data_IF_597501772770
#
_entry.id   IF_597501772770
#
_cell.length_a   1.000
_cell.length_b   1.000
_cell.length_c   1.000
_cell.angle_alpha   90.00
_cell.angle_beta   90.00
_cell.angle_gamma   90.00
#
_symmetry.space_group_name_H-M   'P 1'
#
loop_
_entity.id
_entity.type
_entity.pdbx_description
1 polymer ?
#
# COMPACT_ATOMS: atom_id res chain seq x y z
N UNK A 1 -29.88 -0.27 97.79
CA UNK A 1 -30.99 0.04 97.35
C UNK A 1 -31.26 1.50 97.30
N UNK A 2 -32.04 1.74 96.26
CA UNK A 2 -32.69 3.43 96.05
C UNK A 2 -32.16 4.72 96.75
N UNK A 3 -32.20 5.63 96.39
CA UNK A 3 -32.20 6.14 95.07
C UNK A 3 -32.14 7.71 95.04
N UNK A 4 -31.45 8.69 94.02
CA UNK A 4 -32.01 10.12 93.69
C UNK A 4 -31.55 11.12 94.22
N UNK A 5 -31.03 12.19 93.14
CA UNK A 5 -31.01 13.27 92.84
C UNK A 5 -29.77 14.31 93.69
N UNK A 6 -29.87 15.27 92.38
CA UNK A 6 -29.29 17.20 92.41
C UNK A 6 -27.98 17.25 92.22
N UNK A 7 -27.20 18.28 91.31
CA UNK A 7 -27.82 19.09 90.77
C UNK A 7 -26.90 20.53 89.99
N UNK A 8 -27.02 20.17 88.71
CA UNK A 8 -26.54 21.67 88.04
C UNK A 8 -25.28 22.58 88.53
N UNK A 9 -24.82 22.79 87.62
CA UNK A 9 -24.25 23.81 86.77
C UNK A 9 -23.47 24.31 85.67
N UNK A 10 -23.68 25.39 84.98
CA UNK A 10 -22.80 25.78 84.14
C UNK A 10 -22.47 26.10 82.55
N UNK A 11 -23.00 26.23 81.73
CA UNK A 11 -23.15 26.41 80.58
C UNK A 11 -21.93 27.86 80.28
N UNK A 12 -21.11 27.75 79.47
CA UNK A 12 -20.94 28.98 78.23
C UNK A 12 -19.49 29.19 77.64
N UNK A 13 -20.23 29.13 76.12
CA UNK A 13 -19.92 30.06 74.97
C UNK A 13 -18.06 29.66 74.65
N UNK A 14 -17.42 29.80 73.34
CA UNK A 14 -17.79 29.73 71.91
C UNK A 14 -16.42 30.46 71.32
N UNK A 15 -16.00 29.86 70.43
CA UNK A 15 -14.76 29.88 69.75
C UNK A 15 -13.79 30.72 69.90
N UNK A 16 -12.34 30.50 68.68
CA UNK A 16 -12.58 30.10 67.34
C UNK A 16 -10.67 29.06 66.81
N UNK A 17 -10.71 28.39 66.04
CA UNK A 17 -9.67 28.17 65.20
C UNK A 17 -8.40 27.14 65.59
N UNK A 18 -8.17 26.75 64.62
CA UNK A 18 -6.44 26.06 63.96
C UNK A 18 -6.29 24.96 64.66
N UNK A 19 -6.36 23.39 64.34
CA UNK A 19 -5.29 22.37 63.75
C UNK A 19 -5.45 21.70 62.13
N UNK A 20 -4.74 21.88 61.52
CA UNK A 20 -4.64 21.66 59.84
C UNK A 20 -5.18 20.44 59.36
N UNK A 21 -6.41 20.18 58.73
CA UNK A 21 -6.50 19.04 58.40
C UNK A 21 -4.98 18.58 56.93
N UNK A 22 -4.21 17.95 57.04
CA UNK A 22 -3.76 17.34 55.89
C UNK A 22 -4.16 16.65 54.81
N UNK A 23 -4.73 17.99 53.66
CA UNK A 23 -5.43 17.00 53.07
C UNK A 23 -4.00 16.80 51.74
N UNK A 24 -3.64 15.84 51.61
CA UNK A 24 -3.14 15.36 50.47
C UNK A 24 -3.37 15.95 49.05
N UNK A 25 -2.96 16.49 48.54
CA UNK A 25 -3.07 16.94 47.16
C UNK A 25 -1.84 15.81 46.68
N UNK A 26 -2.80 14.68 46.00
CA UNK A 26 -1.99 13.76 45.49
C UNK A 26 -3.03 14.05 44.09
N UNK A 27 -1.77 15.32 43.26
CA UNK A 27 -2.11 15.62 41.80
C UNK A 27 -0.98 14.40 40.66
N UNK A 28 -1.81 13.21 40.41
CA UNK A 28 -1.77 12.96 39.20
C UNK A 28 -1.03 13.98 38.16
N UNK A 29 0.33 14.32 38.04
CA UNK A 29 0.71 14.64 36.70
C UNK A 29 0.68 13.56 35.44
N UNK A 30 -0.43 13.61 34.51
CA UNK A 30 -0.62 12.86 33.70
C UNK A 30 1.39 12.67 33.61
N UNK A 31 1.66 11.30 32.83
CA UNK A 31 2.95 11.39 32.44
C UNK A 31 2.47 11.17 30.85
N UNK A 32 3.21 11.91 30.08
CA UNK A 32 2.61 12.06 28.60
C UNK A 32 3.01 10.36 28.44
N UNK A 33 2.29 9.72 28.04
CA UNK A 33 2.55 8.53 27.65
C UNK A 33 3.57 8.19 26.04
N UNK A 34 5.00 8.38 26.28
CA UNK A 34 5.91 8.34 25.08
C UNK A 34 5.17 7.43 24.22
N UNK A 35 5.02 7.79 22.84
CA UNK A 35 4.71 7.19 21.71
C UNK A 35 5.57 6.00 21.73
N UNK A 36 5.41 4.21 21.71
CA UNK A 36 5.70 3.53 21.48
C UNK A 36 6.83 3.64 19.99
N UNK A 37 5.85 3.90 19.40
CA UNK A 37 6.61 4.11 17.66
C UNK A 37 7.56 5.63 18.05
N UNK A 38 7.52 6.69 18.26
CA UNK A 38 8.93 7.36 18.58
C UNK A 38 10.23 7.64 18.45
N UNK A 39 10.67 5.61 19.64
CA UNK A 39 11.88 5.38 19.68
C UNK A 39 12.10 4.53 18.76
N UNK A 40 11.11 3.81 17.40
CA UNK A 40 11.04 3.19 16.39
C UNK A 40 10.68 3.87 15.33
N UNK A 41 11.56 4.81 15.12
CA UNK A 41 11.73 5.29 13.29
C UNK A 41 12.51 4.21 12.83
N UNK A 42 12.19 2.74 12.08
CA UNK A 42 12.43 1.52 11.17
C UNK A 42 13.41 3.12 10.04
N UNK A 43 14.35 2.32 9.84
CA UNK A 43 15.21 3.94 8.97
C UNK A 43 14.39 3.71 7.47
N UNK A 44 13.22 4.97 7.95
CA UNK A 44 13.20 5.41 6.60
C UNK A 44 13.68 5.77 5.75
N UNK A 45 13.72 5.46 4.94
CA UNK A 45 14.47 5.68 3.39
C UNK A 45 14.54 7.22 3.05
N UNK A 46 15.28 7.99 3.70
CA UNK A 46 15.12 9.27 4.50
C UNK A 46 16.09 10.70 3.12
N UNK A 47 15.36 9.74 1.81
CA UNK A 47 15.67 10.93 0.89
C UNK A 47 14.74 11.68 1.01
N UNK A 48 14.17 12.74 1.67
CA UNK A 48 13.36 13.93 1.63
C UNK A 48 13.47 14.15 0.25
N UNK A 49 12.79 14.35 -0.49
CA UNK A 49 12.46 14.24 -1.76
C UNK A 49 11.81 15.74 -1.92
N UNK A 50 12.32 16.77 -2.10
CA UNK A 50 11.97 17.82 -2.05
C UNK A 50 11.83 18.56 -3.05
N UNK A 51 10.51 18.62 -3.77
CA UNK A 51 10.25 18.71 -5.49
C UNK A 51 9.80 20.21 -5.24
N UNK A 52 11.07 20.93 -5.47
CA UNK A 52 10.86 22.75 -5.47
C UNK A 52 10.42 23.18 -6.28
N UNK A 53 9.58 24.54 -6.73
CA UNK A 53 9.14 24.60 -7.59
C UNK A 53 8.66 23.89 -9.07
N UNK A 54 8.00 22.82 -8.79
CA UNK A 54 7.01 22.01 -9.60
C UNK A 54 6.48 22.66 -11.04
N UNK A 55 6.32 22.36 -12.34
CA UNK A 55 5.32 22.89 -12.77
C UNK A 55 4.19 22.55 -12.49
N UNK A 56 3.09 23.62 -12.11
CA UNK A 56 1.74 22.99 -11.23
C UNK A 56 0.78 22.84 -12.43
N UNK A 57 0.72 22.23 -13.93
CA UNK A 57 0.08 21.67 -14.41
C UNK A 57 1.20 20.30 -14.88
N UNK A 58 2.12 19.74 -13.58
CA UNK A 58 2.63 18.67 -13.59
C UNK A 58 2.05 17.94 -12.82
N UNK A 59 2.15 16.57 -12.85
CA UNK A 59 1.33 15.53 -11.53
C UNK A 59 2.52 15.55 -10.24
N UNK A 60 3.26 16.32 -10.37
CA UNK A 60 4.12 16.62 -9.03
C UNK A 60 3.76 18.11 -8.84
N UNK A 61 3.46 18.95 -9.53
CA UNK A 61 2.84 20.32 -9.12
C UNK A 61 1.53 20.32 -8.49
N UNK A 62 0.71 19.18 -8.98
CA UNK A 62 -0.78 19.25 -8.58
C UNK A 62 -0.25 18.10 -7.44
N UNK A 63 0.16 17.61 -6.87
CA UNK A 63 0.40 16.91 -5.73
C UNK A 63 0.85 17.58 -4.44
N UNK A 64 1.63 18.63 -5.08
CA UNK A 64 2.64 19.09 -3.90
C UNK A 64 1.43 20.65 -3.90
N UNK A 65 1.11 20.90 -4.27
CA UNK A 65 0.20 22.39 -4.89
C UNK A 65 -1.40 21.22 -3.88
N UNK A 66 -2.05 20.86 -4.42
CA UNK A 66 -3.31 20.54 -4.33
C UNK A 66 -3.78 19.22 -3.62
N UNK A 67 -3.80 17.80 -3.97
CA UNK A 67 -3.91 16.53 -3.77
C UNK A 67 -2.93 16.41 -2.48
N UNK A 68 -1.97 16.16 -2.30
CA UNK A 68 -1.51 16.13 -0.61
C UNK A 68 -2.10 17.10 0.20
N UNK A 69 -1.62 18.54 0.11
CA UNK A 69 -2.40 19.71 1.32
C UNK A 69 -4.11 19.98 1.20
N UNK A 70 -4.47 18.96 0.07
CA UNK A 70 -6.53 19.50 0.73
C UNK A 70 -7.24 18.09 0.61
N UNK A 71 -6.11 16.75 -0.01
CA UNK A 71 -7.21 15.86 -0.27
C UNK A 71 -6.05 14.75 0.61
N UNK A 72 -5.06 14.79 0.87
CA UNK A 72 -4.53 13.36 1.50
C UNK A 72 -4.91 13.73 3.15
N UNK A 73 -6.07 13.83 3.47
CA UNK A 73 -6.34 14.27 4.82
C UNK A 73 -6.82 13.46 5.78
N UNK A 74 -6.11 12.92 7.26
CA UNK A 74 -7.26 11.89 8.05
C UNK A 74 -7.97 11.68 7.75
N UNK A 75 -8.44 10.29 7.53
CA UNK A 75 -10.11 10.01 7.10
C UNK A 75 -10.60 10.07 6.08
N UNK A 76 -10.02 10.82 4.83
CA UNK A 76 -9.89 11.30 3.65
C UNK A 76 -10.00 10.54 2.23
N UNK A 77 -8.25 10.57 2.39
CA UNK A 77 -8.07 9.61 1.27
C UNK A 77 -6.43 9.52 1.61
N UNK A 78 -5.90 9.48 2.79
CA UNK A 78 -4.71 8.63 3.88
C UNK A 78 -4.53 7.62 3.73
N UNK A 79 -4.82 6.79 2.47
CA UNK A 79 -4.33 5.76 2.03
C UNK A 79 -4.84 4.49 2.48
N UNK A 80 -6.03 4.22 3.33
CA UNK A 80 -7.20 3.90 4.13
C UNK A 80 -8.09 3.09 2.76
N UNK A 81 -8.20 4.09 1.98
CA UNK A 81 -9.34 3.68 0.76
C UNK A 81 -8.46 4.68 -0.21
N UNK A 82 -8.90 4.10 -1.76
CA UNK A 82 -8.64 4.79 -2.96
C UNK A 82 -10.00 6.03 -2.97
N UNK A 83 -9.01 6.93 -3.76
CA UNK A 83 -7.99 7.43 -4.31
C UNK A 83 -7.05 7.50 -2.74
N UNK A 84 -5.34 7.24 -3.15
CA UNK A 84 -4.61 7.45 -2.41
C UNK A 84 -3.50 8.37 -2.74
N UNK A 85 -3.77 9.31 -1.87
CA UNK A 85 -2.60 10.86 -2.17
C UNK A 85 -1.82 11.06 -1.33
N UNK A 86 -1.19 9.64 -0.55
CA UNK A 86 0.32 10.14 0.12
C UNK A 86 1.23 9.97 -0.40
N UNK A 87 1.33 9.69 -1.37
CA UNK A 87 2.75 10.00 -2.72
C UNK A 87 2.37 9.90 -3.85
N UNK A 88 3.16 10.63 -4.86
CA UNK A 88 3.22 11.37 -5.82
C UNK A 88 2.18 9.63 -6.88
N UNK A 89 3.07 8.55 -6.48
CA UNK A 89 3.12 7.24 -7.52
C UNK A 89 1.41 7.09 -6.77
N UNK A 90 1.47 7.17 -5.78
CA UNK A 90 -0.10 6.26 -5.38
C UNK A 90 -1.46 7.03 -5.97
N UNK A 91 -0.92 8.57 -5.68
CA UNK A 91 -1.98 9.67 -6.33
C UNK A 91 -1.88 9.56 -7.97
N UNK A 92 -0.97 9.04 -8.97
CA UNK A 92 -1.05 8.93 -10.12
C UNK A 92 -1.59 7.36 -10.41
N UNK A 93 -1.36 6.51 -9.51
CA UNK A 93 -1.68 5.72 -10.23
C UNK A 93 -2.82 4.85 -9.74
N UNK A 94 -3.33 5.17 -8.31
CA UNK A 94 -4.76 5.32 -7.87
C UNK A 94 -5.82 6.01 -8.42
N UNK A 95 -5.44 7.05 -9.77
CA UNK A 95 -6.47 7.96 -10.59
C UNK A 95 -6.49 7.86 -12.05
N UNK A 96 -5.44 7.63 -12.78
CA UNK A 96 -5.17 7.03 -14.26
C UNK A 96 -6.15 6.02 -14.80
N UNK A 97 -6.95 6.13 -15.47
CA UNK A 97 -7.71 4.88 -15.86
C UNK A 97 -8.26 3.83 -14.45
N UNK A 98 -8.65 4.52 -13.60
CA UNK A 98 -9.02 3.42 -12.69
C UNK A 98 -10.57 3.72 -12.55
N UNK A 99 -11.53 2.58 -11.98
CA UNK A 99 -12.73 2.66 -11.81
C UNK A 99 -13.05 3.41 -11.00
N UNK A 100 -14.13 4.45 -10.91
CA UNK A 100 -14.76 5.26 -9.64
C UNK A 100 -15.53 4.02 -8.98
N UNK A 101 -15.04 4.36 -7.51
CA UNK A 101 -15.83 3.28 -6.65
C UNK A 101 -17.33 3.59 -6.38
N UNK A 102 -17.65 4.94 -6.28
CA UNK A 102 -19.06 5.68 -6.43
C UNK A 102 -19.32 6.35 -7.56
N UNK A 103 -19.73 5.59 -8.34
CA UNK A 103 -20.61 6.25 -9.34
C UNK A 103 -21.81 6.54 -9.75
N UNK A 104 -21.88 7.55 -10.44
CA UNK A 104 -24.08 7.60 -11.09
C UNK A 104 -24.44 6.62 -12.09
N UNK A 105 -22.89 6.41 -12.80
CA UNK A 105 -23.12 5.28 -14.25
C UNK A 105 -22.69 6.70 -15.29
N UNK A 106 -21.96 7.45 -15.46
CA UNK A 106 -21.80 7.95 -16.32
C UNK A 106 -20.32 9.01 -16.69
N UNK A 107 -19.70 8.37 -15.85
CA UNK A 107 -17.78 7.90 -16.10
C UNK A 107 -17.31 7.12 -16.17
N UNK A 108 -16.31 6.73 -16.66
CA UNK A 108 -15.44 5.33 -16.63
C UNK A 108 -14.38 5.49 -16.17
N UNK A 109 -13.79 6.27 -15.80
CA UNK A 109 -12.84 6.55 -15.07
C UNK A 109 -12.69 7.86 -14.16
N UNK A 110 -11.63 7.99 -13.55
CA UNK A 110 -11.45 8.94 -11.89
C UNK A 110 -10.87 10.02 -12.38
N UNK A 111 -9.60 10.27 -13.88
CA UNK A 111 -9.05 10.41 -14.30
C UNK A 111 -9.18 9.87 -15.67
N UNK A 112 -9.51 10.29 -16.81
CA UNK A 112 -9.16 10.24 -18.19
C UNK A 112 -8.39 10.89 -18.97
N UNK A 113 -7.67 10.32 -19.38
CA UNK A 113 -6.22 11.82 -19.76
C UNK A 113 -7.11 11.87 -21.13
N UNK A 114 -6.55 13.64 -21.33
CA UNK A 114 -7.31 14.13 -22.61
C UNK A 114 -8.77 14.06 -22.45
N UNK A 115 -9.30 14.22 -21.55
CA UNK A 115 -10.83 14.26 -21.44
C UNK A 115 -11.51 14.96 -19.90
N UNK A 116 -11.15 16.09 -19.70
CA UNK A 116 -11.33 16.08 -18.14
C UNK A 116 -13.00 16.10 -18.39
N UNK A 117 -13.83 16.16 -18.92
CA UNK A 117 -15.66 16.34 -19.38
C UNK A 117 -15.56 15.13 -19.08
N UNK A 118 -14.81 13.71 -18.96
CA UNK A 118 -15.02 12.46 -19.24
C UNK A 118 -14.63 11.61 -17.78
N UNK A 119 -13.48 13.02 -17.18
CA UNK A 119 -13.05 12.44 -15.75
C UNK A 119 -13.98 13.01 -14.23
N UNK A 120 -14.03 11.44 -13.47
CA UNK A 120 -15.37 11.88 -11.91
C UNK A 120 -14.05 12.55 -10.83
N UNK A 121 -12.89 12.71 -11.39
CA UNK A 121 -12.41 14.17 -10.32
C UNK A 121 -12.92 15.36 -10.93
N UNK A 122 -12.79 15.77 -12.16
CA UNK A 122 -13.57 16.87 -12.45
C UNK A 122 -15.36 17.22 -12.15
N UNK A 123 -15.74 16.20 -12.16
CA UNK A 123 -17.09 15.97 -11.81
C UNK A 123 -17.62 16.16 -10.57
N UNK A 124 -16.44 15.92 -9.50
CA UNK A 124 -16.84 15.76 -8.11
C UNK A 124 -16.54 16.93 -7.76
N UNK A 125 -15.57 17.51 -7.66
CA UNK A 125 -14.73 19.20 -7.90
C UNK A 125 -15.64 19.92 -8.48
N UNK A 126 -16.53 19.91 -9.68
CA UNK A 126 -17.30 21.00 -10.48
C UNK A 126 -18.80 20.64 -9.28
N UNK A 127 -18.42 19.21 -8.41
CA UNK A 127 -19.97 18.97 -7.73
C UNK A 127 -21.22 18.56 -8.43
N UNK A 128 -20.89 18.12 -9.88
CA UNK A 128 -21.64 17.77 -10.12
C UNK A 128 -22.38 16.11 -10.10
N UNK A 129 -21.24 15.36 -9.33
CA UNK A 129 -21.47 14.20 -8.65
C UNK A 129 -21.41 14.61 -6.96
N UNK A 130 -22.36 13.89 -6.21
CA UNK A 130 -22.70 13.44 -4.69
C UNK A 130 -21.67 12.61 -4.21
N UNK A 131 -20.72 12.86 -3.08
CA UNK A 131 -20.22 14.30 -2.49
C UNK A 131 -19.29 15.06 -3.56
N UNK A 132 -19.57 16.32 -3.56
CA UNK A 132 -18.91 17.18 -4.21
C UNK A 132 -17.08 17.01 -3.16
N UNK A 133 -16.18 17.49 -3.97
CA UNK A 133 -14.91 17.14 -3.89
C UNK A 133 -13.98 18.49 -3.66
N UNK A 134 -13.37 18.97 -2.71
CA UNK A 134 -13.16 18.70 -1.47
C UNK A 134 -14.00 18.31 -0.73
N UNK A 135 -14.67 17.77 0.05
CA UNK A 135 -15.58 17.48 0.81
C UNK A 135 -15.45 18.40 2.09
N UNK A 136 -14.15 18.15 2.63
CA UNK A 136 -13.60 18.94 3.83
C UNK A 136 -12.51 19.66 3.36
N UNK A 137 -11.97 20.66 4.52
CA UNK A 137 -10.61 21.59 4.02
C UNK A 137 -10.25 21.50 5.59
N UNK A 138 -8.86 21.36 5.87
CA UNK A 138 -8.32 21.59 6.77
C UNK A 138 -8.34 23.30 6.96
N UNK A 139 -8.24 23.91 8.25
CA UNK A 139 -8.17 24.85 9.09
C UNK A 139 -7.51 25.84 7.90
N UNK A 140 -6.59 25.68 7.39
CA UNK A 140 -5.20 26.17 6.68
C UNK A 140 -4.91 26.03 5.32
N UNK A 141 -6.01 25.24 4.82
CA UNK A 141 -6.02 24.94 4.04
C UNK A 141 -6.53 26.17 2.86
N UNK A 142 -5.67 26.36 1.52
CA UNK A 142 -5.52 27.81 0.43
C UNK A 142 -6.66 26.88 -0.70
N UNK A 143 -7.25 26.13 -0.39
CA UNK A 143 -8.16 25.73 -1.78
C UNK A 143 -9.25 26.99 -1.45
N UNK A 144 -9.61 27.46 -1.14
CA UNK A 144 -10.78 28.36 -1.16
C UNK A 144 -10.10 29.43 -2.09
N UNK A 145 -9.26 29.71 -1.58
CA UNK A 145 -8.07 31.34 -2.19
C UNK A 145 -8.07 31.09 -3.61
N UNK A 146 -7.55 29.54 -3.73
CA UNK A 146 -6.64 29.29 -5.04
C UNK A 146 -7.56 28.42 -6.07
N UNK A 147 -8.99 27.84 -5.57
CA UNK A 147 -9.78 27.30 -6.33
C UNK A 147 -10.04 27.21 -7.86
N UNK A 148 -9.88 28.63 -8.30
CA UNK A 148 -10.13 28.47 -9.90
C UNK A 148 -9.24 27.98 -10.46
N UNK A 149 -7.43 28.92 -10.09
CA UNK A 149 -6.83 28.08 -10.61
C UNK A 149 -6.16 26.93 -10.55
N UNK A 150 -6.54 26.09 -9.13
CA UNK A 150 -6.36 24.42 -9.08
C UNK A 150 -6.77 23.63 -9.84
N UNK A 151 -8.25 24.43 -10.13
CA UNK A 151 -9.08 23.78 -11.10
C UNK A 151 -8.57 23.83 -12.61
N UNK A 152 -8.58 25.07 -12.48
CA UNK A 152 -7.40 24.70 -14.29
C UNK A 152 -6.62 24.34 -14.19
N UNK A 153 -5.22 24.15 -13.42
CA UNK A 153 -4.54 23.21 -13.17
C UNK A 153 -4.38 22.06 -13.78
N UNK A 154 -5.73 21.02 -13.00
CA UNK A 154 -6.22 19.71 -12.73
C UNK A 154 -6.76 19.74 -13.94
N UNK A 155 -7.11 20.48 -15.19
CA UNK A 155 -8.22 20.60 -15.93
C UNK A 155 -6.90 20.19 -17.29
N UNK A 156 -5.81 21.41 -17.37
CA UNK A 156 -4.64 21.23 -18.16
C UNK A 156 -4.06 19.70 -18.22
N UNK A 157 -3.40 19.58 -16.66
CA UNK A 157 -2.60 18.57 -16.72
C UNK A 157 -3.76 17.18 -17.30
N UNK A 158 -4.84 16.89 -17.35
CA UNK A 158 -6.21 16.26 -17.76
C UNK A 158 -5.87 16.27 -19.46
N UNK A 159 -6.23 17.81 -20.06
CA UNK A 159 -6.17 18.21 -21.87
C UNK A 159 -4.73 17.67 -22.05
N UNK A 160 -3.51 17.58 -21.00
CA UNK A 160 -2.23 17.31 -22.09
C UNK A 160 -1.94 16.10 -21.71
N UNK A 161 -2.72 15.30 -21.51
CA UNK A 161 -2.81 14.21 -21.53
C UNK A 161 -2.08 13.26 -20.40
N UNK A 162 -2.52 13.72 -19.02
CA UNK A 162 -2.30 13.27 -17.67
C UNK A 162 -1.45 12.28 -17.19
N UNK A 163 0.07 13.11 -18.03
CA UNK A 163 1.45 12.68 -18.25
C UNK A 163 2.06 12.30 -16.35
N UNK A 164 2.62 10.96 -16.55
CA UNK A 164 3.39 10.48 -15.12
C UNK A 164 4.62 12.05 -14.83
N UNK A 165 5.26 11.37 -13.72
CA UNK A 165 6.56 12.35 -13.26
C UNK A 165 7.39 12.13 -14.34
N UNK A 166 7.53 11.60 -14.79
CA UNK A 166 8.63 11.98 -16.40
C UNK A 166 7.97 12.14 -17.48
N UNK A 167 7.06 12.61 -17.82
CA UNK A 167 6.03 12.96 -18.83
C UNK A 167 5.90 12.39 -19.83
N UNK A 168 5.56 10.90 -19.46
CA UNK A 168 5.39 10.02 -20.33
C UNK A 168 3.72 10.00 -20.59
N UNK A 169 3.12 9.76 -22.25
CA UNK A 169 1.54 9.45 -21.62
C UNK A 169 1.27 8.34 -20.65
N UNK A 170 0.26 8.19 -20.05
CA UNK A 170 -0.36 6.78 -19.82
C UNK A 170 -0.94 5.89 -20.89
N UNK A 171 -0.75 4.69 -20.58
CA UNK A 171 -1.64 3.99 -21.41
C UNK A 171 -2.46 3.64 -20.98
N UNK A 172 -3.74 3.52 -21.84
CA UNK A 172 -4.84 2.71 -21.66
C UNK A 172 -4.99 1.29 -21.36
N UNK A 173 -4.46 0.99 -20.27
CA UNK A 173 -4.67 -0.51 -19.86
C UNK A 173 -6.14 -0.54 -19.66
N UNK A 174 -7.40 -0.91 -20.25
CA UNK A 174 -8.46 -1.26 -20.25
C UNK A 174 -8.69 -2.22 -19.28
N UNK A 175 -8.05 -2.90 -18.42
CA UNK A 175 -8.20 -3.82 -17.82
C UNK A 175 -7.21 -3.91 -16.54
N UNK A 176 -7.54 -4.22 -15.37
CA UNK A 176 -6.58 -3.89 -14.28
C UNK A 176 -5.65 -5.21 -14.25
N UNK A 177 -4.05 -5.49 -14.24
CA UNK A 177 -3.59 -5.90 -14.38
C UNK A 177 -3.12 -6.57 -13.44
N UNK A 178 -2.70 -8.46 -13.65
CA UNK A 178 -2.58 -9.17 -12.75
C UNK A 178 -1.60 -8.78 -11.37
N UNK A 179 -1.77 -8.88 -10.51
CA UNK A 179 -1.52 -8.72 -8.75
C UNK A 179 -0.77 -9.32 -8.19
N UNK A 180 0.40 -9.44 -8.36
CA UNK A 180 1.65 -10.60 -6.99
C UNK A 180 1.21 -10.31 -5.87
N UNK A 181 0.53 -11.69 -4.79
CA UNK A 181 0.62 -11.81 -3.65
C UNK A 181 1.51 -12.17 -2.87
N UNK A 182 2.02 -13.65 -2.80
CA UNK A 182 3.19 -14.13 -2.95
C UNK A 182 3.86 -15.21 -3.62
N UNK A 183 4.98 -15.48 -3.15
CA UNK A 183 5.45 -17.12 -3.60
C UNK A 183 6.22 -17.82 -2.48
N UNK A 184 5.32 -19.16 -2.16
CA UNK A 184 6.03 -19.87 -1.50
C UNK A 184 7.06 -21.03 -2.23
N UNK A 185 7.73 -21.68 -1.15
CA UNK A 185 8.74 -22.73 -1.92
C UNK A 185 8.93 -23.63 -0.68
N UNK A 186 8.34 -25.00 -1.23
CA UNK A 186 8.70 -26.01 -0.44
C UNK A 186 9.59 -26.93 -0.53
N UNK A 187 10.72 -27.78 -0.07
CA UNK A 187 10.96 -28.88 0.00
C UNK A 187 10.73 -29.86 0.40
N UNK A 188 10.18 -31.13 -0.32
CA UNK A 188 8.97 -32.02 -0.13
C UNK A 188 7.82 -31.17 0.45
N UNK A 189 7.37 -31.62 2.01
CA UNK A 189 6.18 -30.89 2.30
C UNK A 189 7.09 -29.49 3.72
N UNK A 190 8.26 -29.37 3.24
CA UNK A 190 8.97 -28.21 4.35
C UNK A 190 8.43 -26.60 3.50
N UNK A 191 8.12 -25.81 3.83
CA UNK A 191 8.19 -24.61 3.59
C UNK A 191 9.69 -23.83 3.84
N UNK A 192 10.23 -23.94 3.03
CA UNK A 192 11.36 -22.99 3.10
C UNK A 192 11.68 -21.65 3.29
N UNK A 193 12.65 -21.19 4.88
CA UNK A 193 12.53 -19.64 4.86
C UNK A 193 13.25 -18.98 4.19
N UNK A 194 12.86 -17.35 3.96
CA UNK A 194 13.68 -16.47 3.55
C UNK A 194 14.88 -15.64 4.20
N UNK A 195 15.83 -15.12 3.67
CA UNK A 195 17.17 -14.52 3.89
C UNK A 195 16.70 -13.19 4.34
N UNK A 196 16.99 -12.60 5.95
CA UNK A 196 16.26 -11.50 6.25
C UNK A 196 16.56 -10.39 5.27
N UNK A 197 17.34 -10.34 5.42
CA UNK A 197 17.98 -8.98 4.33
C UNK A 197 17.55 -8.79 2.90
N UNK A 198 17.39 -10.14 2.28
CA UNK A 198 17.41 -10.29 0.80
C UNK A 198 15.90 -10.53 0.29
N UNK A 199 15.23 -11.00 1.66
CA UNK A 199 13.71 -11.69 1.44
C UNK A 199 13.92 -12.85 0.75
N UNK A 200 15.16 -13.27 -0.38
CA UNK A 200 15.05 -14.09 -1.48
C UNK A 200 14.54 -15.07 -0.33
N UNK A 201 14.80 -16.73 -1.03
CA UNK A 201 14.09 -17.98 -0.72
C UNK A 201 15.12 -18.70 -0.17
N UNK A 202 15.65 -19.05 1.07
CA UNK A 202 17.13 -20.19 0.99
C UNK A 202 16.49 -21.38 0.81
N UNK A 203 17.60 -22.04 -0.22
CA UNK A 203 17.34 -22.77 -0.86
C UNK A 203 18.72 -24.06 -0.15
N UNK A 204 18.20 -24.86 0.38
CA UNK A 204 19.95 -25.90 1.09
C UNK A 204 20.30 -26.43 -0.05
N UNK A 205 21.92 -26.71 0.10
CA UNK A 205 22.94 -26.75 -1.04
C UNK A 205 22.43 -28.50 -1.55
N UNK A 206 21.90 -28.97 -0.72
CA UNK A 206 20.70 -30.46 -1.49
C UNK A 206 19.51 -30.90 -1.46
N UNK A 207 19.01 -30.76 -2.10
CA UNK A 207 17.64 -31.20 -2.67
C UNK A 207 17.17 -31.91 -3.69
N UNK A 208 15.59 -32.98 -3.56
CA UNK A 208 15.12 -33.98 -4.19
C UNK A 208 14.72 -32.82 -5.40
N UNK A 209 13.64 -31.95 -4.83
CA UNK A 209 12.84 -31.29 -5.57
C UNK A 209 12.37 -30.12 -5.09
N UNK A 210 12.17 -28.71 -5.71
CA UNK A 210 11.68 -27.57 -4.88
C UNK A 210 10.27 -27.12 -5.30
N UNK A 211 9.39 -27.47 -4.57
CA UNK A 211 7.71 -26.79 -5.33
C UNK A 211 7.55 -25.20 -5.05
N UNK A 212 7.89 -24.68 -6.15
CA UNK A 212 6.74 -23.28 -6.34
C UNK A 212 5.70 -23.08 -6.43
N UNK A 213 5.00 -21.98 -5.55
CA UNK A 213 3.94 -22.06 -5.18
C UNK A 213 3.63 -20.24 -5.86
N UNK A 214 2.77 -19.83 -6.46
CA UNK A 214 2.47 -18.33 -7.07
C UNK A 214 1.24 -17.90 -6.91
N UNK A 215 1.03 -17.01 -5.95
CA UNK A 215 -0.55 -16.22 -5.69
C UNK A 215 -0.49 -14.92 -6.33
N UNK A 216 -1.69 -15.15 -7.55
CA UNK A 216 -1.34 -13.88 -8.27
C UNK A 216 -2.91 -13.18 -8.24
N UNK A 217 -3.27 -12.56 -8.12
CA UNK A 217 -5.41 -11.97 -8.44
C UNK A 217 -5.22 -10.69 -9.52
N UNK A 218 -6.34 -11.19 -9.82
CA UNK A 218 -6.76 -10.02 -11.05
C UNK A 218 -8.18 -9.56 -10.41
N UNK A 219 -8.70 -8.16 -10.57
CA UNK A 219 -9.91 -7.75 -9.99
C UNK A 219 -11.25 -8.44 -10.69
N UNK A 220 -11.57 -8.80 -12.04
CA UNK A 220 -12.06 -8.93 -12.72
C UNK A 220 -12.26 -10.40 -13.96
N UNK A 221 -10.94 -11.04 -13.79
CA UNK A 221 -10.28 -12.16 -14.17
C UNK A 221 -10.41 -13.42 -13.21
N UNK A 222 -10.95 -14.63 -13.41
CA UNK A 222 -10.74 -15.89 -12.97
C UNK A 222 -9.51 -16.67 -13.34
N UNK A 223 -8.71 -16.69 -12.27
CA UNK A 223 -7.38 -17.53 -12.43
C UNK A 223 -7.16 -18.75 -13.59
N UNK A 224 -8.44 -19.53 -13.23
CA UNK A 224 -8.43 -20.45 -14.32
C UNK A 224 -8.66 -20.79 -15.59
N UNK A 225 -9.29 -18.97 -15.95
CA UNK A 225 -9.73 -18.24 -17.53
C UNK A 225 -8.18 -17.56 -17.88
N UNK A 226 -7.05 -17.61 -17.37
CA UNK A 226 -5.89 -17.22 -18.10
C UNK A 226 -5.32 -18.04 -18.93
N UNK A 227 -5.11 -17.14 -20.42
CA UNK A 227 -4.35 -17.74 -21.09
C UNK A 227 -2.97 -18.21 -21.86
N UNK A 228 -2.23 -17.24 -20.69
CA UNK A 228 -0.75 -17.95 -20.87
C UNK A 228 -0.43 -17.61 -19.44
N UNK A 229 0.31 -18.51 -18.67
CA UNK A 229 1.08 -18.64 -17.31
C UNK A 229 2.57 -19.65 -17.29
N UNK A 230 3.45 -18.99 -17.87
CA UNK A 230 4.69 -19.04 -17.68
C UNK A 230 5.68 -18.26 -16.71
N UNK A 231 7.19 -18.77 -16.38
CA UNK A 231 8.04 -18.60 -16.09
C UNK A 231 9.21 -18.67 -16.45
N UNK A 232 10.02 -17.80 -16.27
CA UNK A 232 11.28 -17.74 -16.76
C UNK A 232 12.38 -17.58 -15.71
N UNK A 233 13.35 -18.19 -15.23
CA UNK A 233 14.66 -18.25 -14.10
C UNK A 233 16.01 -18.03 -14.75
N UNK A 234 16.47 -17.15 -14.43
CA UNK A 234 17.82 -15.86 -14.92
C UNK A 234 18.88 -15.71 -13.45
N UNK A 235 19.76 -16.17 -13.86
CA UNK A 235 21.19 -15.66 -12.45
C UNK A 235 21.24 -14.60 -12.83
N UNK A 236 20.44 -13.34 -14.13
CA UNK A 236 20.81 -11.97 -13.87
C UNK A 236 19.16 -11.51 -13.18
N UNK A 237 19.54 -10.38 -12.95
CA UNK A 237 17.92 -10.15 -12.17
C UNK A 237 16.80 -9.37 -13.34
N UNK A 238 17.70 -8.71 -14.12
CA UNK A 238 16.68 -8.16 -15.04
C UNK A 238 16.81 -8.42 -16.67
N UNK A 239 17.71 -9.42 -16.92
CA UNK A 239 17.89 -10.05 -18.22
C UNK A 239 17.49 -11.67 -17.89
N UNK A 240 16.11 -11.68 -18.54
CA UNK A 240 15.60 -13.12 -18.80
C UNK A 240 16.06 -13.12 -20.50
N UNK A 241 16.36 -12.49 -21.76
CA UNK A 241 16.16 -12.69 -22.62
C UNK A 241 17.28 -14.07 -22.71
N UNK A 242 16.63 -15.07 -24.12
CA UNK A 242 16.88 -16.01 -24.39
C UNK A 242 16.52 -17.49 -23.36
N UNK A 243 16.15 -17.08 -22.36
CA UNK A 243 16.18 -17.81 -21.00
C UNK A 243 14.97 -18.93 -21.58
N UNK A 244 14.85 -19.54 -21.11
CA UNK A 244 13.76 -20.98 -21.45
C UNK A 244 12.60 -20.82 -20.34
N UNK A 245 11.27 -20.64 -21.19
CA UNK A 245 10.17 -20.18 -20.71
C UNK A 245 9.61 -22.04 -20.53
N UNK A 246 9.08 -22.07 -19.31
CA UNK A 246 8.56 -23.10 -18.02
C UNK A 246 6.52 -22.58 -18.25
N UNK A 247 5.84 -23.49 -18.44
CA UNK A 247 4.58 -23.38 -18.27
C UNK A 247 4.74 -24.05 -16.37
N UNK A 248 3.54 -22.93 -15.90
CA UNK A 248 3.18 -23.56 -14.70
C UNK A 248 2.07 -24.46 -14.76
N UNK A 249 1.92 -24.97 -13.92
CA UNK A 249 0.69 -25.80 -13.62
C UNK A 249 -0.22 -25.18 -12.66
N UNK A 250 -1.23 -24.83 -13.18
CA UNK A 250 -2.83 -24.65 -12.74
C UNK A 250 -3.70 -25.14 -11.60
N UNK A 251 -3.59 -24.70 -10.71
CA UNK A 251 -4.43 -26.37 -9.37
C UNK A 251 -5.75 -25.62 -9.55
N UNK A 252 -6.47 -26.79 -9.23
CA UNK A 252 -8.03 -26.85 -9.18
C UNK A 252 -8.45 -26.48 -7.54
N UNK A 253 -7.52 -26.81 -6.81
CA UNK A 253 -7.47 -26.33 -5.25
C UNK A 253 -6.03 -25.50 -4.53
N UNK A 254 -6.12 -24.20 -4.23
CA UNK A 254 -5.31 -23.79 -3.92
C UNK A 254 -4.22 -23.93 -2.67
N UNK A 255 -3.26 -24.05 -2.80
CA UNK A 255 -2.58 -24.09 -1.38
C UNK A 255 -2.65 -22.61 -0.75
N UNK A 256 -3.29 -22.73 0.76
CA UNK A 256 -2.88 -21.57 1.60
C UNK A 256 -2.01 -21.18 2.18
N UNK A 257 -1.75 -19.52 2.13
CA UNK A 257 -0.04 -19.09 3.23
C UNK A 257 0.03 -17.90 3.28
N UNK A 258 0.60 -17.42 4.08
CA UNK A 258 0.79 -15.73 4.10
C UNK A 258 1.54 -15.34 2.98
N UNK A 259 0.92 -14.09 2.19
CA UNK A 259 1.47 -13.70 1.05
C UNK A 259 2.45 -12.35 1.05
N UNK A 260 2.88 -11.85 0.52
CA UNK A 260 3.86 -10.81 0.88
C UNK A 260 3.20 -9.85 1.73
N UNK A 261 2.35 -9.18 1.49
CA UNK A 261 1.35 -8.38 2.66
C UNK A 261 1.48 -8.80 4.09
N UNK A 262 1.44 -9.88 3.99
CA UNK A 262 1.09 -10.39 5.46
C UNK A 262 -0.24 -11.03 5.31
N UNK A 263 -1.02 -11.06 4.54
CA UNK A 263 -2.28 -11.48 4.56
C UNK A 263 -2.32 -12.87 3.92
N UNK A 264 -3.55 -13.84 4.10
CA UNK A 264 -3.39 -14.93 4.24
C UNK A 264 -3.81 -14.90 2.57
N UNK A 265 -3.14 -15.55 1.48
CA UNK A 265 -3.87 -15.55 -0.01
C UNK A 265 -3.94 -17.24 -0.54
N UNK A 266 -4.78 -17.22 -1.49
CA UNK A 266 -4.68 -18.51 -2.12
C UNK A 266 -3.26 -18.61 -3.56
N UNK A 267 -2.82 -19.91 -3.42
CA UNK A 267 -1.53 -20.15 -4.32
C UNK A 267 -2.17 -21.13 -5.12
N UNK A 268 -2.49 -20.90 -6.32
CA UNK A 268 -2.84 -21.54 -7.63
C UNK A 268 -1.99 -22.24 -8.55
N UNK A 269 -0.83 -21.10 -9.25
CA UNK A 269 -0.02 -21.59 -9.55
C UNK A 269 1.19 -22.13 -9.18
N UNK A 270 2.10 -23.25 -9.88
CA UNK A 270 3.23 -24.01 -9.50
C UNK A 270 4.00 -24.15 -10.17
N UNK A 271 5.41 -24.01 -10.03
CA UNK A 271 6.36 -24.85 -10.84
C UNK A 271 7.21 -25.90 -9.92
N UNK A 272 7.92 -27.14 -10.28
CA UNK A 272 8.89 -27.53 -9.74
C UNK A 272 10.03 -27.69 -10.73
N UNK A 273 10.89 -28.09 -9.72
CA UNK A 273 12.71 -27.56 -10.03
C UNK A 273 12.84 -28.93 -9.12
N UNK A 274 14.08 -29.58 -10.29
CA UNK A 274 14.49 -30.75 -9.62
C UNK A 274 16.29 -30.90 -10.04
N UNK A 275 16.64 -31.93 -9.35
CA UNK A 275 17.99 -32.31 -10.01
C UNK A 275 18.27 -32.92 -11.21
N UNK A 276 19.20 -32.62 -12.02
CA UNK A 276 20.26 -31.57 -12.12
C UNK A 276 19.66 -30.05 -12.77
N UNK A 277 18.40 -30.21 -13.34
CA UNK A 277 18.17 -29.16 -14.21
C UNK A 277 18.28 -27.57 -13.96
N UNK A 278 18.68 -27.57 -12.30
CA UNK A 278 18.94 -25.93 -12.03
C UNK A 278 20.52 -26.01 -11.39
N UNK A 279 21.36 -27.03 -11.11
CA UNK A 279 22.84 -27.31 -10.39
C UNK A 279 23.93 -26.68 -11.19
N UNK A 280 23.84 -25.86 -11.57
CA UNK A 280 25.04 -25.35 -11.50
C UNK A 280 25.63 -23.48 -11.30
N UNK A 281 26.86 -23.88 -10.43
CA UNK A 281 27.71 -22.67 -10.17
C UNK A 281 26.89 -21.16 -9.72
N UNK A 282 25.47 -20.70 -9.64
CA UNK A 282 24.84 -19.72 -9.21
C UNK A 282 24.54 -19.54 -8.08
N UNK A 283 24.85 -18.53 -7.24
CA UNK A 283 24.71 -17.83 -6.13
C UNK A 283 23.18 -17.86 -5.81
N UNK A 284 22.58 -17.14 -6.85
CA UNK A 284 21.05 -16.89 -7.04
C UNK A 284 20.33 -17.24 -8.46
N UNK A 285 19.24 -17.67 -7.92
CA UNK A 285 18.35 -17.58 -9.41
C UNK A 285 17.09 -16.25 -9.49
N UNK A 286 16.97 -15.58 -9.96
CA UNK A 286 15.79 -14.71 -10.17
C UNK A 286 14.93 -15.17 -11.09
N UNK A 287 12.97 -15.04 -10.61
CA UNK A 287 12.05 -15.64 -11.31
C UNK A 287 11.72 -14.30 -12.06
N UNK A 288 10.54 -14.68 -13.24
CA UNK A 288 10.03 -13.79 -13.67
C UNK A 288 8.86 -14.89 -13.91
N UNK A 289 7.61 -14.20 -14.10
CA UNK A 289 6.06 -14.95 -14.15
C UNK A 289 5.51 -14.23 -15.60
N UNK A 290 5.36 -14.53 -16.30
CA UNK A 290 4.34 -14.24 -17.53
C UNK A 290 2.97 -14.44 -17.93
N UNK A 291 2.25 -13.93 -17.49
CA UNK A 291 0.80 -13.91 -17.00
C UNK A 291 -0.04 -12.99 -18.15
N UNK A 292 -0.97 -13.81 -18.69
CA UNK A 292 -1.90 -13.26 -19.86
C UNK A 292 -3.19 -13.30 -19.37
N UNK A 293 -4.03 -12.79 -19.19
CA UNK A 293 -5.62 -12.58 -19.03
C UNK A 293 -5.87 -12.43 -20.24
N UNK A 294 -7.59 -12.75 -20.75
CA UNK A 294 -8.39 -13.10 -21.91
C UNK A 294 -8.08 -11.18 -23.07
N UNK A 295 -8.01 -11.49 -23.81
CA UNK A 295 -7.76 -9.96 -24.58
C UNK A 295 -6.88 -8.89 -24.04
N UNK A 296 -5.80 -9.73 -23.08
CA UNK A 296 -4.44 -8.58 -22.44
C UNK A 296 -3.28 -8.92 -23.24
N UNK A 297 -2.64 -8.54 -23.17
CA UNK A 297 -1.12 -8.01 -23.29
C UNK A 297 -0.26 -8.83 -22.05
N UNK A 298 0.83 -9.70 -22.07
CA UNK A 298 1.46 -10.00 -21.24
C UNK A 298 1.94 -9.63 -20.06
N UNK A 299 1.61 -9.83 -18.79
CA UNK A 299 2.39 -8.87 -17.97
C UNK A 299 3.19 -9.64 -17.26
N UNK A 300 4.39 -9.15 -17.21
CA UNK A 300 5.39 -9.06 -16.77
C UNK A 300 5.90 -9.38 -14.90
N UNK A 301 5.89 -10.25 -14.28
CA UNK A 301 5.94 -10.11 -12.77
C UNK A 301 7.37 -10.97 -12.26
N UNK A 302 8.31 -9.98 -11.86
CA UNK A 302 8.66 -8.96 -11.58
C UNK A 302 9.02 -8.16 -13.23
N UNK A 303 8.67 -6.88 -13.64
CA UNK A 303 9.20 -5.92 -14.44
C UNK A 303 10.97 -5.56 -14.46
N UNK A 304 11.63 -5.32 -15.49
CA UNK A 304 13.04 -4.67 -15.14
C UNK A 304 12.87 -3.41 -14.39
N UNK A 305 11.75 -2.54 -14.52
CA UNK A 305 11.39 -1.38 -13.61
C UNK A 305 11.05 -1.63 -11.76
N UNK A 306 10.48 -2.92 -11.34
CA UNK A 306 9.88 -3.32 -10.61
C UNK A 306 11.41 -2.85 -9.75
N UNK A 307 10.73 -2.64 -8.16
CA UNK A 307 12.14 -2.51 -7.28
C UNK A 307 12.96 -3.70 -6.60
N UNK A 308 14.27 -3.53 -6.37
CA UNK A 308 14.89 -4.56 -5.79
C UNK A 308 14.31 -5.48 -5.16
N UNK A 309 13.56 -5.07 -3.98
CA UNK A 309 12.38 -5.78 -2.70
C UNK A 309 11.64 -6.72 -3.41
N UNK A 310 10.85 -6.10 -4.42
CA UNK A 310 9.95 -7.61 -5.25
C UNK A 310 11.06 -8.75 -6.07
N UNK A 311 11.48 -7.87 -6.31
CA UNK A 311 12.77 -8.82 -7.64
C UNK A 311 13.36 -9.88 -6.70
N UNK A 312 13.88 -9.61 -5.48
CA UNK A 312 14.86 -10.09 -4.54
C UNK A 312 14.13 -11.17 -3.68
N UNK A 313 12.49 -10.83 -3.24
CA UNK A 313 11.05 -11.42 -3.05
C UNK A 313 10.96 -12.81 -4.55
N UNK A 314 11.29 -12.30 -5.32
CA UNK A 314 11.35 -13.58 -6.24
C UNK A 314 12.52 -14.22 -7.02
N UNK A 315 12.87 -14.43 -6.24
CA UNK A 315 14.59 -15.13 -5.91
C UNK A 315 14.80 -16.78 -5.06
N UNK A 316 15.75 -17.20 -5.50
CA UNK A 316 15.93 -18.33 -4.79
C UNK A 316 17.23 -18.06 -4.86
N UNK A 317 18.06 -18.45 -3.35
CA UNK A 317 19.29 -17.79 -3.15
C UNK A 317 19.73 -19.70 -2.48
N UNK A 318 20.64 -20.01 -3.37
CA UNK A 318 21.32 -21.40 -3.31
C UNK A 318 22.52 -21.08 -2.25
N UNK A 319 22.06 -22.13 -0.97
CA UNK A 319 23.67 -22.18 0.12
C UNK A 319 24.17 -23.23 -0.43
N UNK A 320 25.70 -22.61 -0.69
CA UNK A 320 26.70 -23.06 -0.66
C UNK A 320 27.44 -24.02 0.09
#
# INVERSE_FOLDING_TARGET
>A
MKKINWIKKYAIWFIPITLGGFLFFQSCSEKEEVNPFDETLPGQDTVNFQITNPDPNSIAGLFVNIFHPTCANVACHDGTFEPDFRTIESTYNTMIYQMPIKNDGNYEYRVHPGRPDQSVLMARIDGTISPPMPFQLEPDSDWLQNREEYIQNITNWIKNGARDILGNLPVEDPQPKSNFRGMLVFQSDLLLNRHKDKAAVIVPSEFDSLHLYFSVTHSSVDIHSLDEHHIRLSSKMNDFEGEISYELDLLDVPLFGRGLYGDVEEYYLRYSIWPPDFFGGEDQLYLRLYIKEPDQSITEIPTNEASYDIKSYLSLLFSQ
#
